data_IF_615340505983
#
_entry.id   IF_615340505983
#
_cell.length_a   1.000
_cell.length_b   1.000
_cell.length_c   1.000
_cell.angle_alpha   90.00
_cell.angle_beta   90.00
_cell.angle_gamma   90.00
#
_symmetry.space_group_name_H-M   'P 1'
#
loop_
_entity.id
_entity.type
_entity.pdbx_description
1 polymer ?
#
# COMPACT_ATOMS: atom_id res chain seq x y z
N UNK A 1 -25.86 9.88 -81.88
CA UNK A 1 -24.36 10.16 -82.42
C UNK A 1 -23.56 11.72 -81.80
N UNK A 2 -22.32 11.67 -82.00
CA UNK A 2 -21.24 12.38 -82.05
C UNK A 2 -21.87 13.81 -82.11
N UNK A 3 -21.08 14.20 -80.32
CA UNK A 3 -21.37 16.20 -81.01
C UNK A 3 -20.50 16.83 -79.38
N UNK A 4 -19.44 17.06 -79.96
CA UNK A 4 -18.79 17.61 -79.50
C UNK A 4 -19.22 19.55 -79.74
N UNK A 5 -19.31 20.03 -78.30
CA UNK A 5 -19.19 21.70 -78.15
C UNK A 5 -19.17 22.08 -76.63
N UNK A 6 -18.07 22.80 -76.08
CA UNK A 6 -17.66 23.79 -76.86
C UNK A 6 -16.64 24.79 -75.88
N UNK A 7 -15.32 24.99 -76.11
CA UNK A 7 -14.89 26.07 -75.13
C UNK A 7 -15.15 27.57 -75.12
N UNK A 8 -15.23 28.38 -74.28
CA UNK A 8 -14.80 29.43 -73.11
C UNK A 8 -14.31 29.67 -72.41
N UNK A 9 -12.89 30.22 -72.67
CA UNK A 9 -11.63 30.35 -71.49
C UNK A 9 -12.62 31.94 -71.22
N UNK A 10 -12.07 32.33 -69.77
CA UNK A 10 -10.94 33.61 -69.59
C UNK A 10 -11.35 34.35 -67.95
N UNK A 11 -10.10 34.45 -67.73
CA UNK A 11 -9.67 35.73 -66.86
C UNK A 11 -9.74 35.51 -65.19
N UNK A 12 -9.00 35.99 -64.63
CA UNK A 12 -8.77 36.48 -63.17
C UNK A 12 -8.31 36.13 -61.88
N UNK A 13 -7.61 36.04 -61.87
CA UNK A 13 -6.90 35.70 -60.16
C UNK A 13 -8.10 36.48 -58.69
N UNK A 14 -7.95 35.94 -57.98
CA UNK A 14 -7.84 36.74 -56.23
C UNK A 14 -7.57 35.45 -55.45
N UNK A 15 -6.93 35.28 -54.81
CA UNK A 15 -6.95 34.73 -53.68
C UNK A 15 -8.04 34.87 -52.53
N UNK A 16 -9.13 34.17 -52.27
CA UNK A 16 -10.60 34.07 -51.65
C UNK A 16 -9.59 32.48 -50.88
N UNK A 17 -9.13 33.06 -49.41
CA UNK A 17 -9.47 32.18 -47.91
C UNK A 17 -11.36 31.70 -47.55
N UNK A 18 -10.83 30.68 -48.07
CA UNK A 18 -12.66 30.00 -47.43
C UNK A 18 -11.76 29.39 -46.01
N UNK A 19 -12.02 29.46 -44.93
CA UNK A 19 -11.98 28.52 -43.78
C UNK A 19 -12.85 27.68 -43.68
N UNK A 20 -12.11 26.54 -43.80
CA UNK A 20 -12.92 25.22 -43.40
C UNK A 20 -12.73 24.82 -42.10
N UNK A 21 -13.59 24.94 -41.16
CA UNK A 21 -13.67 24.27 -39.60
C UNK A 21 -14.43 23.30 -40.07
N UNK A 22 -14.02 21.55 -40.32
CA UNK A 22 -14.29 20.31 -39.75
C UNK A 22 -13.53 19.99 -38.55
N UNK A 23 -14.28 19.94 -37.52
CA UNK A 23 -13.32 19.05 -36.23
C UNK A 23 -14.51 17.27 -37.02
N UNK A 24 -13.30 16.63 -36.49
CA UNK A 24 -13.60 15.02 -36.66
C UNK A 24 -12.88 14.22 -35.85
N UNK A 25 -12.79 14.36 -34.59
CA UNK A 25 -12.94 13.21 -33.29
C UNK A 25 -12.19 11.77 -34.14
N UNK A 26 -11.21 11.75 -34.30
CA UNK A 26 -10.51 10.14 -33.80
C UNK A 26 -9.67 9.84 -32.93
N UNK A 27 -10.39 9.41 -31.48
CA UNK A 27 -9.57 8.78 -30.28
C UNK A 27 -8.52 7.66 -31.06
N UNK A 28 -7.31 7.26 -29.89
CA UNK A 28 -7.28 5.76 -29.90
C UNK A 28 -5.60 5.71 -30.52
N UNK A 29 -4.62 6.41 -29.61
CA UNK A 29 -3.39 5.79 -29.95
C UNK A 29 -1.93 6.57 -29.17
N UNK A 30 -2.45 5.90 -27.98
CA UNK A 30 -1.24 5.87 -26.71
C UNK A 30 -0.46 4.74 -27.37
N UNK A 31 0.91 5.60 -28.19
CA UNK A 31 2.02 5.24 -28.87
C UNK A 31 2.74 4.86 -27.36
N UNK A 32 3.22 3.37 -27.37
CA UNK A 32 3.90 2.61 -26.41
C UNK A 32 5.06 2.71 -26.85
N UNK A 33 5.70 4.37 -26.37
CA UNK A 33 7.13 4.08 -26.67
C UNK A 33 8.05 3.65 -26.10
N UNK A 34 8.96 2.60 -26.85
CA UNK A 34 9.70 1.58 -26.64
C UNK A 34 10.16 2.30 -25.54
N UNK A 35 10.40 1.94 -24.05
CA UNK A 35 11.50 2.19 -23.29
C UNK A 35 12.95 2.38 -23.91
N UNK A 36 13.04 3.96 -24.45
CA UNK A 36 14.28 4.88 -24.69
C UNK A 36 15.44 4.03 -23.49
N UNK A 37 16.21 3.08 -23.79
CA UNK A 37 17.20 2.73 -23.35
C UNK A 37 18.22 3.55 -23.11
N UNK A 38 17.97 4.54 -21.83
CA UNK A 38 18.94 5.70 -21.84
C UNK A 38 19.97 4.79 -21.24
N UNK A 39 21.12 4.60 -21.56
CA UNK A 39 22.02 3.96 -21.23
C UNK A 39 23.09 4.68 -20.10
N UNK A 40 22.74 3.66 -18.95
CA UNK A 40 22.68 3.91 -17.19
C UNK A 40 23.25 5.12 -17.29
N UNK A 41 23.17 6.17 -17.17
CA UNK A 41 24.32 7.97 -16.40
C UNK A 41 23.90 6.95 -15.20
N UNK A 42 25.28 6.73 -14.43
CA UNK A 42 25.82 6.67 -13.27
C UNK A 42 25.67 8.16 -12.78
N UNK A 43 24.56 8.80 -12.03
CA UNK A 43 24.21 10.12 -11.52
C UNK A 43 25.14 9.61 -10.32
N UNK A 44 25.70 10.52 -9.38
CA UNK A 44 26.54 10.62 -8.43
C UNK A 44 25.96 10.32 -7.26
N UNK A 45 24.85 10.66 -7.07
CA UNK A 45 23.61 11.11 -6.13
C UNK A 45 22.52 9.91 -6.17
N UNK A 46 22.83 9.07 -6.96
CA UNK A 46 21.50 7.98 -7.45
C UNK A 46 21.85 7.13 -5.80
N UNK A 47 21.45 7.33 -4.90
CA UNK A 47 22.28 6.11 -4.01
C UNK A 47 21.16 5.00 -3.94
N UNK A 48 21.48 3.90 -3.93
CA UNK A 48 19.97 2.47 -4.08
C UNK A 48 19.34 2.64 -2.57
N UNK A 49 17.96 2.67 -2.42
CA UNK A 49 17.46 2.66 -1.59
C UNK A 49 18.27 2.05 -0.53
N UNK A 50 18.03 2.71 1.08
CA UNK A 50 18.31 1.82 2.23
C UNK A 50 18.01 0.52 2.00
N UNK A 51 18.89 -0.84 2.56
CA UNK A 51 18.06 -1.84 3.10
C UNK A 51 16.92 -1.85 4.05
N UNK A 52 16.23 -2.92 4.01
CA UNK A 52 15.38 -2.87 4.60
C UNK A 52 15.76 -3.08 6.09
N UNK A 53 15.17 -2.98 7.07
CA UNK A 53 16.06 -2.72 8.62
C UNK A 53 16.20 -4.24 8.80
N UNK A 54 16.59 -4.75 9.88
CA UNK A 54 17.32 -6.03 10.29
C UNK A 54 15.71 -6.26 11.34
N UNK A 55 14.64 -7.82 11.33
CA UNK A 55 14.23 -8.02 12.78
C UNK A 55 15.27 -7.89 13.89
N UNK A 56 13.77 -7.42 14.47
CA UNK A 56 14.51 -7.50 16.13
C UNK A 56 12.90 -8.57 16.74
N UNK A 57 13.62 -8.67 18.33
CA UNK A 57 12.45 -9.33 19.32
C UNK A 57 12.25 -8.15 20.59
N UNK A 58 11.36 -7.80 20.44
CA UNK A 58 11.37 -6.60 21.34
C UNK A 58 9.82 -6.99 22.09
N UNK A 59 9.20 -7.10 21.51
CA UNK A 59 7.98 -7.86 22.01
C UNK A 59 7.68 -9.54 22.23
N UNK A 60 7.49 -9.80 23.22
CA UNK A 60 6.86 -11.32 22.60
C UNK A 60 5.59 -11.11 22.28
N UNK A 61 5.78 -12.34 21.53
CA UNK A 61 4.17 -12.26 20.32
C UNK A 61 3.89 -13.52 20.78
N UNK A 62 2.48 -13.30 20.68
CA UNK A 62 1.63 -14.90 21.23
C UNK A 62 0.41 -15.66 20.32
N UNK A 63 0.59 -16.19 19.03
CA UNK A 63 -0.42 -16.10 18.32
C UNK A 63 -1.48 -16.91 19.17
N UNK A 64 -2.73 -15.73 18.42
CA UNK A 64 -4.54 -16.21 18.98
C UNK A 64 -4.66 -17.24 17.63
N UNK A 65 -6.07 -16.98 17.59
CA UNK A 65 -7.18 -18.11 17.16
C UNK A 65 -6.69 -17.48 15.71
N UNK A 66 -6.83 -17.74 14.39
CA UNK A 66 -6.56 -17.61 13.12
C UNK A 66 -5.25 -16.37 12.72
N UNK A 67 -4.15 -16.50 13.88
CA UNK A 67 -2.85 -15.77 13.47
C UNK A 67 -2.28 -17.46 12.71
N UNK A 68 -1.36 -16.87 11.21
CA UNK A 68 -0.51 -17.81 10.69
C UNK A 68 0.76 -18.40 11.34
N UNK A 69 0.22 -19.47 12.69
CA UNK A 69 1.21 -20.48 12.90
C UNK A 69 1.64 -21.23 11.88
N UNK A 70 3.15 -21.23 11.49
CA UNK A 70 3.83 -22.60 11.21
C UNK A 70 3.71 -23.18 12.39
N UNK A 71 3.30 -24.24 12.05
CA UNK A 71 2.81 -25.75 12.94
C UNK A 71 4.18 -25.71 13.37
N UNK A 72 3.67 -25.38 14.68
CA UNK A 72 5.07 -25.62 15.87
C UNK A 72 4.88 -25.65 17.29
N UNK A 73 4.26 -26.34 18.23
CA UNK A 73 3.72 -26.00 19.79
C UNK A 73 5.22 -25.29 20.47
N UNK A 74 5.84 -24.09 20.50
CA UNK A 74 6.62 -23.79 21.00
C UNK A 74 6.36 -22.07 20.43
N UNK A 75 6.58 -21.43 21.99
CA UNK A 75 6.24 -19.43 21.36
C UNK A 75 7.06 -18.78 20.21
N UNK A 76 7.79 -19.34 19.52
CA UNK A 76 8.39 -18.83 18.60
C UNK A 76 7.99 -18.62 17.46
N UNK A 77 7.19 -19.50 17.37
CA UNK A 77 6.57 -19.73 15.63
C UNK A 77 5.76 -18.68 15.80
N UNK A 78 5.01 -17.96 16.12
CA UNK A 78 4.12 -16.71 15.86
C UNK A 78 4.99 -15.09 15.53
N UNK A 79 6.43 -15.26 16.08
CA UNK A 79 7.64 -14.09 16.28
C UNK A 79 8.30 -14.24 14.87
N UNK A 80 8.01 -15.21 15.00
CA UNK A 80 8.56 -15.90 13.27
C UNK A 80 8.05 -15.34 11.76
N UNK A 81 6.45 -15.37 11.51
CA UNK A 81 5.33 -15.03 11.17
C UNK A 81 5.20 -13.22 11.27
N UNK A 82 5.35 -12.84 12.17
CA UNK A 82 4.80 -11.32 12.31
C UNK A 82 6.23 -10.96 12.78
N UNK A 83 7.25 -10.51 12.05
CA UNK A 83 8.89 -10.12 12.34
C UNK A 83 8.73 -8.41 12.86
N UNK A 84 9.43 -7.70 13.91
CA UNK A 84 9.31 -6.59 14.14
C UNK A 84 10.73 -6.06 13.72
N UNK A 85 10.50 -4.57 13.67
CA UNK A 85 12.08 -3.60 12.99
C UNK A 85 12.05 -2.14 13.34
N UNK A 86 13.19 -1.66 13.79
CA UNK A 86 13.19 -0.69 14.36
C UNK A 86 13.14 0.96 12.90
N UNK A 87 12.00 1.73 13.16
CA UNK A 87 11.66 2.55 12.08
C UNK A 87 12.12 3.38 12.99
N UNK A 88 13.00 3.99 12.75
CA UNK A 88 13.58 5.59 13.65
C UNK A 88 13.17 5.16 15.19
N UNK A 89 12.41 6.04 16.02
CA UNK A 89 11.86 5.81 17.03
C UNK A 89 10.74 4.86 16.98
N UNK A 90 9.92 4.41 16.42
CA UNK A 90 8.96 3.62 16.03
C UNK A 90 9.25 2.25 15.85
N UNK A 91 8.21 1.12 16.94
CA UNK A 91 8.56 -0.30 16.82
C UNK A 91 7.37 -0.38 15.68
N UNK A 92 7.77 -1.19 14.67
CA UNK A 92 6.70 -1.98 13.55
C UNK A 92 6.74 -3.14 13.81
N UNK A 93 5.89 -3.46 14.08
CA UNK A 93 5.00 -5.10 13.71
C UNK A 93 4.72 -5.15 12.94
N UNK A 94 5.48 -6.28 11.34
CA UNK A 94 4.81 -6.34 10.22
C UNK A 94 3.99 -7.84 10.48
N UNK A 95 2.37 -7.01 9.99
CA UNK A 95 1.39 -8.17 9.69
C UNK A 95 1.07 -8.28 8.60
N UNK A 96 2.08 -7.98 7.61
CA UNK A 96 1.94 -7.79 6.19
C UNK A 96 1.09 -8.97 5.65
N UNK A 97 1.66 -10.58 6.77
CA UNK A 97 1.19 -11.64 6.21
C UNK A 97 0.07 -11.79 6.69
N UNK A 98 -0.50 -11.03 7.42
CA UNK A 98 -1.98 -11.31 8.44
C UNK A 98 -3.07 -10.83 6.86
N UNK A 99 -4.15 -12.27 6.93
CA UNK A 99 -5.11 -12.19 6.16
C UNK A 99 -6.20 -13.24 6.79
N UNK A 100 -7.50 -12.54 6.08
CA UNK A 100 -8.92 -13.33 6.65
C UNK A 100 -8.95 -12.41 8.10
N UNK A 101 -9.10 -13.54 8.57
CA UNK A 101 -9.63 -12.72 10.45
C UNK A 101 -7.89 -13.71 11.39
N UNK A 102 -7.71 -12.87 12.64
CA UNK A 102 -6.96 -13.51 13.45
C UNK A 102 -6.86 -12.91 14.35
N UNK A 103 -5.63 -12.96 15.30
CA UNK A 103 -5.54 -12.52 16.62
C UNK A 103 -4.28 -12.51 16.96
N UNK A 104 -3.04 -11.73 17.60
CA UNK A 104 -2.01 -11.76 18.45
C UNK A 104 -2.17 -11.22 19.68
N UNK A 105 -1.42 -11.79 20.70
CA UNK A 105 -1.22 -11.18 22.11
C UNK A 105 0.20 -10.55 21.83
N UNK A 106 0.46 -9.26 22.73
CA UNK A 106 1.77 -8.53 22.45
C UNK A 106 2.20 -8.32 24.21
N UNK A 107 3.13 -8.83 24.41
CA UNK A 107 3.46 -8.10 25.47
C UNK A 107 5.18 -7.51 25.46
N UNK A 108 6.07 -6.91 26.57
CA UNK A 108 7.13 -6.58 26.30
C UNK A 108 8.31 -8.16 26.78
N UNK A 109 9.02 -8.18 25.82
CA UNK A 109 10.23 -8.59 26.10
C UNK A 109 10.53 -9.25 27.45
N UNK A 110 10.91 -10.24 28.00
CA UNK A 110 11.41 -10.23 29.72
C UNK A 110 12.66 -9.14 29.94
N UNK A 111 12.44 -8.42 31.09
CA UNK A 111 13.23 -7.36 31.37
C UNK A 111 13.37 -6.00 30.71
N UNK A 112 12.08 -5.82 29.00
CA UNK A 112 12.06 -5.36 28.62
C UNK A 112 10.51 -3.99 28.99
N UNK A 113 10.65 -2.94 28.53
CA UNK A 113 9.20 -1.78 28.61
C UNK A 113 8.76 -1.54 27.25
N UNK A 114 7.79 -1.18 27.32
CA UNK A 114 6.78 -1.16 26.10
C UNK A 114 7.83 -0.03 25.18
N UNK A 115 7.74 -0.01 23.86
CA UNK A 115 8.01 1.06 22.68
C UNK A 115 7.94 2.02 23.01
N UNK A 116 8.48 3.11 23.09
CA UNK A 116 7.68 4.89 22.87
C UNK A 116 6.55 4.70 21.86
N UNK A 117 7.14 4.08 20.53
CA UNK A 117 5.71 4.49 19.93
C UNK A 117 5.89 3.30 18.99
N UNK A 118 4.85 2.43 18.76
CA UNK A 118 3.87 1.07 18.40
C UNK A 118 3.49 1.41 16.75
N UNK A 119 3.84 0.52 15.75
CA UNK A 119 2.96 0.74 14.57
C UNK A 119 2.95 -0.50 14.11
N UNK A 120 1.93 -0.63 13.12
CA UNK A 120 1.59 -2.19 12.90
C UNK A 120 0.95 -1.93 11.61
N UNK A 121 2.10 -2.57 10.26
CA UNK A 121 2.48 -3.22 9.14
C UNK A 121 1.39 -3.61 8.72
N UNK A 122 0.37 -3.51 7.92
CA UNK A 122 -0.99 -3.93 7.35
C UNK A 122 -0.90 -4.38 6.38
N UNK A 123 -1.52 -4.64 5.14
CA UNK A 123 -1.40 -4.99 3.93
C UNK A 123 -3.26 -4.85 3.97
N UNK A 124 -3.46 -3.27 2.95
CA UNK A 124 -5.06 -2.96 2.20
C UNK A 124 -5.33 -4.18 1.74
N UNK A 125 -6.68 -4.66 1.31
CA UNK A 125 -7.14 -6.16 0.89
C UNK A 125 -6.84 -7.19 1.58
N UNK A 126 -5.60 -7.43 2.12
CA UNK A 126 -5.60 -8.48 3.04
C UNK A 126 -6.39 -8.93 4.28
N UNK A 127 -6.93 -7.85 5.09
CA UNK A 127 -7.40 -7.21 6.20
C UNK A 127 -8.38 -6.31 5.92
N UNK A 128 -10.10 -6.14 6.31
CA UNK A 128 -10.35 -4.99 6.30
C UNK A 128 -10.79 -4.33 8.04
N UNK A 129 -10.31 -4.69 8.90
CA UNK A 129 -10.58 -3.96 9.83
C UNK A 129 -9.06 -4.42 10.75
N UNK A 130 -8.41 -3.36 11.53
CA UNK A 130 -7.49 -3.69 12.82
C UNK A 130 -8.08 -3.13 14.18
N UNK A 131 -8.19 -4.07 14.93
CA UNK A 131 -8.83 -3.73 16.52
C UNK A 131 -7.12 -3.70 16.93
N UNK A 132 -7.22 -3.12 17.89
CA UNK A 132 -6.17 -2.67 19.11
C UNK A 132 -6.70 -2.70 20.65
N UNK A 133 -6.72 -3.62 21.36
CA UNK A 133 -6.98 -3.37 22.63
C UNK A 133 -5.85 -3.55 24.13
N UNK A 134 -5.56 -2.54 24.66
CA UNK A 134 -4.55 -2.27 25.59
C UNK A 134 -5.21 -1.63 26.48
N UNK A 135 -4.75 -0.84 27.03
CA UNK A 135 -5.42 0.73 27.78
C UNK A 135 -6.55 0.70 27.55
N UNK A 136 -6.43 1.18 26.15
CA UNK A 136 -7.82 1.82 25.63
C UNK A 136 -7.99 1.04 24.26
N UNK A 137 -9.29 1.02 23.43
CA UNK A 137 -9.68 0.08 22.51
C UNK A 137 -9.89 1.21 21.39
N UNK A 138 -8.82 0.61 20.01
CA UNK A 138 -8.78 1.50 18.81
C UNK A 138 -9.39 0.55 18.32
N UNK A 139 -10.24 1.17 17.06
CA UNK A 139 -10.45 0.43 15.42
C UNK A 139 -10.82 0.89 14.61
N UNK A 140 -9.71 0.45 13.72
CA UNK A 140 -9.23 0.98 12.48
C UNK A 140 -9.80 0.54 11.38
N UNK A 141 -10.73 0.98 10.33
CA UNK A 141 -11.05 0.43 9.23
C UNK A 141 -9.76 0.51 8.21
N UNK A 142 -9.41 -0.40 7.54
CA UNK A 142 -8.08 -0.62 6.64
C UNK A 142 -9.56 -1.13 5.10
N UNK A 143 -9.12 -0.02 4.04
CA UNK A 143 -9.61 0.04 3.12
C UNK A 143 -9.72 -1.58 2.22
N UNK A 144 -10.82 -2.08 1.71
CA UNK A 144 -10.81 -3.37 1.04
C UNK A 144 -10.22 -3.51 -0.38
N UNK A 145 -9.48 -2.58 -0.78
CA UNK A 145 -8.96 -2.46 -2.36
C UNK A 145 -7.45 -2.45 -1.86
N UNK A 146 -6.88 -3.72 -2.61
CA UNK A 146 -6.31 -4.37 -2.58
C UNK A 146 -4.69 -2.76 -2.91
N UNK A 147 -3.72 -2.67 -1.97
CA UNK A 147 -2.95 -2.01 -2.11
C UNK A 147 -1.27 -2.66 -1.21
N UNK A 148 -0.46 -1.41 -1.33
CA UNK A 148 0.79 -1.65 -0.83
C UNK A 148 0.78 -1.98 0.45
N UNK A 149 1.55 -2.46 1.15
CA UNK A 149 1.38 -2.28 3.06
C UNK A 149 1.69 -0.82 3.45
N UNK A 150 0.38 -0.79 4.51
CA UNK A 150 0.88 0.73 4.95
C UNK A 150 1.21 0.39 6.54
N UNK A 151 2.14 1.28 7.45
CA UNK A 151 2.24 1.21 8.76
C UNK A 151 0.65 2.27 9.23
N UNK A 152 0.57 1.78 10.56
CA UNK A 152 -0.52 2.30 11.22
C UNK A 152 -0.07 2.85 12.89
N UNK A 153 0.94 3.71 13.00
CA UNK A 153 0.78 3.83 13.89
C UNK A 153 -0.02 4.11 15.25
N UNK A 154 -0.17 3.41 16.47
CA UNK A 154 -0.67 3.67 17.45
C UNK A 154 -0.81 5.10 18.20
N UNK A 155 -2.24 5.81 18.37
CA UNK A 155 -2.45 6.92 19.23
C UNK A 155 -1.68 7.02 20.35
N UNK A 156 -0.84 8.34 20.87
CA UNK A 156 -0.46 7.89 22.31
C UNK A 156 -1.67 8.18 23.25
N UNK A 157 -0.91 6.94 23.99
CA UNK A 157 -1.46 6.43 25.18
C UNK A 157 -2.52 5.73 24.99
N UNK A 158 -2.70 4.88 24.13
CA UNK A 158 -3.04 3.57 24.02
C UNK A 158 -2.60 2.55 24.29
N UNK A 159 -1.29 2.69 25.43
CA UNK A 159 -0.93 2.09 25.59
C UNK A 159 0.22 2.80 26.86
N UNK A 160 0.54 2.34 27.74
CA UNK A 160 1.48 2.88 29.00
C UNK A 160 2.34 2.30 29.74
N UNK A 161 3.30 2.15 30.40
CA UNK A 161 4.51 1.44 30.80
C UNK A 161 3.94 0.23 31.84
N UNK A 162 2.72 0.26 32.21
CA UNK A 162 2.04 -0.10 33.00
C UNK A 162 1.29 -1.22 32.40
N UNK A 163 0.89 -1.35 30.74
CA UNK A 163 0.13 -1.94 30.22
C UNK A 163 0.55 -3.52 30.35
N UNK A 164 -0.16 -4.32 31.31
CA UNK A 164 0.33 -6.23 31.19
C UNK A 164 0.19 -6.37 29.87
N UNK A 165 -0.41 -6.14 28.64
CA UNK A 165 -0.53 -6.73 27.45
C UNK A 165 -1.12 -6.26 26.67
N UNK A 166 -1.12 -6.39 24.87
CA UNK A 166 -1.59 -5.78 24.41
C UNK A 166 -2.66 -6.36 22.98
N UNK A 167 -3.87 -6.70 22.88
CA UNK A 167 -4.68 -7.73 22.22
C UNK A 167 -4.58 -7.02 20.57
N UNK A 168 -4.03 -7.70 19.86
CA UNK A 168 -4.06 -7.00 18.49
C UNK A 168 -5.11 -8.21 17.81
N UNK A 169 -6.05 -7.71 17.15
CA UNK A 169 -7.19 -8.79 16.06
C UNK A 169 -7.12 -8.09 14.59
N UNK A 170 -6.94 -8.92 13.84
CA UNK A 170 -7.81 -8.05 12.75
C UNK A 170 -8.58 -9.25 11.66
N UNK A 171 -9.75 -8.90 10.52
CA UNK A 171 -11.14 -9.48 10.39
C UNK A 171 -11.20 -8.57 9.02
N UNK A 172 -12.76 -9.38 8.26
CA UNK A 172 -13.44 -8.63 7.36
C UNK A 172 -13.79 -6.86 7.89
N UNK A 173 -14.01 -6.56 7.04
CA UNK A 173 -14.94 -5.16 7.51
C UNK A 173 -16.08 -5.01 7.67
N UNK A 174 -16.95 -5.37 8.89
CA UNK A 174 -18.17 -5.87 8.60
C UNK A 174 -18.56 -4.53 8.97
N UNK A 175 -19.75 -4.40 7.87
CA UNK A 175 -20.41 -3.03 8.64
C UNK A 175 -21.41 -2.96 10.01
N UNK A 176 -21.87 -2.56 10.70
CA UNK A 176 -22.27 -2.39 12.25
C UNK A 176 -23.34 -3.24 12.21
N UNK A 177 -23.63 -4.63 12.89
CA UNK A 177 -25.20 -5.18 12.78
C UNK A 177 -26.47 -4.38 12.90
N UNK A 178 -27.47 -4.42 12.62
CA UNK A 178 -28.15 -3.32 13.23
C UNK A 178 -28.97 -4.05 14.48
#
# INVERSE_FOLDING_TARGET
MRSGSGARGAAGGAAARVVAVAVLLSAGGCSHLPAMHWPSMHWPWHHPPPPPAPPVHELDISAGAGAGAAVGSGGSGAASAYPQYWNRNTLVVDLAAASGSGSITLKPGAGSAWPVRLAFRVTPGSVGLLSVRADQRLVIPITPAAGKPIELELAPRMYTSKTPQMLVSWGPNSPPVP
#
